data_IF_875368019550
#
_entry.id   IF_875368019550
#
_cell.length_a   1.000
_cell.length_b   1.000
_cell.length_c   1.000
_cell.angle_alpha   90.00
_cell.angle_beta   90.00
_cell.angle_gamma   90.00
#
_symmetry.space_group_name_H-M   'P 1'
#
loop_
_entity.id
_entity.type
_entity.pdbx_description
1 polymer ?
#
# COMPACT_ATOMS: atom_id res chain seq x y z
N UNK A 1 -10.57 -7.30 -2.89
CA UNK A 1 -11.45 -8.10 -2.26
C UNK A 1 -10.92 -9.28 -1.39
N UNK A 2 -10.48 -10.19 -1.61
CA UNK A 2 -10.22 -11.26 -1.06
C UNK A 2 -9.05 -10.95 0.13
N UNK A 3 -8.05 -10.46 -0.85
CA UNK A 3 -7.00 -10.03 0.47
C UNK A 3 -7.10 -9.01 1.56
N UNK A 4 -8.17 -7.84 1.11
CA UNK A 4 -9.12 -7.14 2.41
C UNK A 4 -9.15 -7.88 3.44
N UNK A 5 -10.54 -9.10 2.76
CA UNK A 5 -11.17 -9.78 3.95
C UNK A 5 -10.08 -10.48 4.62
N UNK A 6 -9.57 -10.87 4.25
CA UNK A 6 -8.38 -11.81 4.98
C UNK A 6 -7.62 -11.00 6.01
N UNK A 7 -6.91 -9.81 5.50
CA UNK A 7 -6.61 -9.19 6.27
C UNK A 7 -7.17 -8.50 7.27
N UNK A 8 -8.14 -8.33 7.07
CA UNK A 8 -9.30 -7.36 8.41
C UNK A 8 -9.97 -8.52 9.03
N UNK A 9 -10.06 -9.56 8.57
CA UNK A 9 -9.72 -11.36 9.48
C UNK A 9 -9.08 -11.54 10.67
N UNK A 10 -7.36 -11.22 10.46
CA UNK A 10 -6.43 -11.00 10.42
C UNK A 10 -6.35 -10.40 11.47
N UNK A 11 -6.61 -8.88 11.23
CA UNK A 11 -6.27 -8.24 12.62
C UNK A 11 -7.46 -7.86 13.64
N UNK A 12 -8.62 -8.34 13.04
CA UNK A 12 -10.14 -8.75 13.99
C UNK A 12 -9.66 -9.81 14.84
N UNK A 13 -8.93 -10.99 14.55
CA UNK A 13 -8.81 -11.99 15.09
C UNK A 13 -7.29 -11.97 16.35
N UNK A 14 -6.57 -10.75 16.09
CA UNK A 14 -5.12 -10.40 16.93
C UNK A 14 -6.05 -9.31 17.73
N UNK A 15 -7.22 -8.39 17.67
CA UNK A 15 -7.64 -7.71 18.41
C UNK A 15 -8.32 -8.05 19.18
N UNK A 16 -9.40 -9.08 18.64
CA UNK A 16 -10.83 -10.05 19.86
C UNK A 16 -9.14 -11.02 20.87
N UNK A 17 -8.38 -11.39 20.23
CA UNK A 17 -7.53 -12.46 21.22
C UNK A 17 -6.76 -11.16 22.45
N UNK A 18 -6.25 -9.80 22.08
CA UNK A 18 -5.83 -8.83 22.56
C UNK A 18 -7.03 -8.33 23.61
N UNK A 19 -8.53 -8.19 23.29
CA UNK A 19 -8.95 -8.17 24.14
C UNK A 19 -9.68 -8.66 24.83
N UNK A 20 -9.18 -10.20 24.75
CA UNK A 20 -9.29 -11.18 26.02
C UNK A 20 -8.14 -11.29 27.07
N UNK A 21 -7.23 -10.69 27.12
CA UNK A 21 -5.91 -9.94 27.55
C UNK A 21 -6.40 -8.91 28.77
N UNK A 22 -7.24 -7.98 27.47
CA UNK A 22 -7.83 -6.77 28.84
C UNK A 22 -8.54 -6.94 29.68
N UNK A 23 -9.72 -8.03 28.80
CA UNK A 23 -10.75 -8.28 29.48
C UNK A 23 -10.59 -9.24 30.84
N UNK A 24 -9.30 -9.95 30.68
CA UNK A 24 -8.69 -10.73 31.67
C UNK A 24 -7.78 -9.95 32.97
N UNK A 25 -7.44 -8.79 32.86
CA UNK A 25 -6.83 -8.03 33.79
C UNK A 25 -5.37 -8.48 33.29
N UNK A 26 -5.03 -9.12 32.64
CA UNK A 26 -3.57 -9.57 32.37
C UNK A 26 -2.40 -8.14 32.09
N UNK A 27 -3.38 -7.04 31.58
CA UNK A 27 -2.04 -5.94 31.74
C UNK A 27 -2.37 -5.06 32.34
N UNK A 28 -3.53 -5.23 33.64
CA UNK A 28 -3.69 -4.42 34.72
C UNK A 28 -2.44 -4.25 35.35
N UNK A 29 -1.85 -2.63 35.68
CA UNK A 29 -1.09 -1.92 36.79
C UNK A 29 0.37 -2.55 35.71
N UNK A 30 0.60 -2.79 34.61
CA UNK A 30 1.83 -3.48 34.32
C UNK A 30 1.92 -2.47 33.26
N UNK A 31 3.33 -2.27 32.98
CA UNK A 31 3.98 -1.70 32.01
C UNK A 31 4.25 -2.51 30.93
N UNK A 32 3.28 -2.33 29.87
CA UNK A 32 3.08 -2.67 28.30
C UNK A 32 4.05 -2.32 27.27
N UNK A 33 4.83 -3.37 26.99
CA UNK A 33 5.89 -3.54 26.03
C UNK A 33 5.32 -4.19 24.79
N UNK A 34 5.71 -3.76 23.71
CA UNK A 34 4.93 -4.23 22.31
C UNK A 34 6.34 -4.87 21.34
N UNK A 35 6.58 -6.34 21.70
CA UNK A 35 7.54 -7.02 20.89
C UNK A 35 7.33 -7.22 19.69
N UNK A 36 7.90 -6.65 18.13
CA UNK A 36 7.74 -6.62 16.77
C UNK A 36 6.95 -6.01 16.78
N UNK A 37 7.91 -4.63 15.84
CA UNK A 37 7.28 -3.15 14.96
C UNK A 37 6.34 -3.93 13.58
N UNK A 38 5.72 -4.57 13.57
CA UNK A 38 4.40 -5.25 12.32
C UNK A 38 4.05 -3.90 11.91
N UNK A 39 3.36 -4.02 10.44
CA UNK A 39 2.64 -3.28 10.20
C UNK A 39 1.73 -3.22 10.54
N UNK A 40 0.85 -3.93 11.30
CA UNK A 40 -0.96 -3.66 12.29
C UNK A 40 -0.32 -3.15 13.47
N UNK A 41 1.02 -3.05 14.24
CA UNK A 41 1.28 -2.34 14.82
C UNK A 41 0.19 -1.18 15.89
N UNK A 42 -0.21 0.07 14.33
CA UNK A 42 -0.87 0.75 15.01
C UNK A 42 -2.68 0.70 15.38
N UNK A 43 -3.20 -0.68 14.62
CA UNK A 43 -4.22 -1.48 15.34
C UNK A 43 -4.10 -1.92 16.22
N UNK A 44 -2.91 -2.52 17.17
CA UNK A 44 -2.79 -2.81 18.58
C UNK A 44 -2.78 -1.40 19.43
N UNK A 45 -1.73 -0.25 19.12
CA UNK A 45 -1.64 0.76 19.76
C UNK A 45 -2.98 1.59 19.89
N UNK A 46 -3.56 1.97 18.54
CA UNK A 46 -4.63 2.60 18.57
C UNK A 46 -5.91 1.57 19.79
N UNK A 47 -5.76 0.38 19.82
CA UNK A 47 -6.67 -0.47 20.70
C UNK A 47 -6.35 -0.36 22.07
N UNK A 48 -5.59 -0.72 22.26
CA UNK A 48 -4.80 -0.62 24.12
C UNK A 48 -4.77 0.45 24.06
N UNK A 49 -4.79 2.00 23.91
CA UNK A 49 -4.79 3.44 24.30
C UNK A 49 -5.94 3.96 24.29
N UNK A 50 -6.98 3.14 23.60
CA UNK A 50 -8.77 3.62 23.75
C UNK A 50 -9.01 2.85 24.56
N UNK A 51 -8.37 1.65 25.78
CA UNK A 51 -8.64 1.16 26.67
C UNK A 51 -8.04 1.43 27.83
N UNK A 52 -7.51 2.84 28.08
CA UNK A 52 -6.36 3.45 28.87
C UNK A 52 -5.29 2.85 28.90
N UNK A 53 -5.00 1.94 28.30
CA UNK A 53 -3.63 1.37 28.74
C UNK A 53 -2.46 2.07 27.86
N UNK A 54 -1.59 2.51 28.66
CA UNK A 54 -0.37 3.30 28.04
C UNK A 54 0.81 2.20 27.69
N UNK A 55 1.55 2.09 26.55
CA UNK A 55 2.55 1.81 25.77
C UNK A 55 3.81 2.54 26.35
N UNK A 56 5.17 1.43 27.06
CA UNK A 56 5.87 1.93 27.13
C UNK A 56 7.23 1.80 26.41
N UNK A 57 7.41 0.77 25.44
CA UNK A 57 8.09 0.90 24.63
C UNK A 57 7.72 -0.31 23.44
N UNK A 58 8.82 0.29 22.18
CA UNK A 58 8.51 -1.43 21.68
C UNK A 58 10.03 -1.90 21.13
N UNK A 59 9.78 -3.34 21.23
CA UNK A 59 11.15 -3.93 21.00
C UNK A 59 11.16 -4.67 19.95
N UNK A 60 12.33 -4.74 18.82
CA UNK A 60 12.33 -5.22 17.38
C UNK A 60 14.49 -6.02 17.22
N UNK A 61 14.15 -6.61 17.01
CA UNK A 61 15.57 -7.72 16.15
C UNK A 61 16.23 -6.77 15.18
N UNK A 62 15.52 -5.88 14.70
CA UNK A 62 15.97 -5.42 13.63
C UNK A 62 16.86 -4.12 13.65
N UNK A 63 18.37 -4.16 13.46
CA UNK A 63 19.04 -2.77 13.65
C UNK A 63 18.66 -2.10 12.77
N UNK A 64 18.13 -1.79 11.75
CA UNK A 64 17.11 -0.49 10.87
C UNK A 64 16.05 -0.27 11.97
N UNK A 65 15.60 -0.70 12.96
CA UNK A 65 14.25 0.21 13.76
C UNK A 65 14.82 0.52 15.09
N UNK A 66 15.88 -0.32 15.38
CA UNK A 66 16.85 -0.23 16.74
C UNK A 66 16.60 1.12 17.13
N UNK A 67 16.72 1.93 18.08
CA UNK A 67 16.99 3.87 18.06
C UNK A 67 15.92 4.48 17.44
N UNK A 68 15.34 4.23 16.49
CA UNK A 68 14.21 4.92 16.44
C UNK A 68 13.07 4.96 17.22
N UNK A 69 12.06 6.26 16.67
CA UNK A 69 10.92 5.92 17.67
C UNK A 69 9.29 5.81 17.10
N UNK A 70 8.46 5.81 17.33
CA UNK A 70 7.12 5.11 16.61
C UNK A 70 6.19 5.70 17.45
N UNK A 71 5.21 7.08 17.00
CA UNK A 71 4.17 7.24 18.09
C UNK A 71 4.46 8.13 19.11
N UNK A 72 6.30 8.82 19.54
CA UNK A 72 6.89 9.08 20.29
C UNK A 72 7.28 8.52 21.11
N UNK A 73 7.24 6.88 20.29
CA UNK A 73 7.81 5.60 21.80
C UNK A 73 9.13 4.68 21.63
N UNK A 74 10.13 4.50 21.89
CA UNK A 74 11.08 4.30 21.62
C UNK A 74 11.23 3.01 21.07
N UNK A 75 12.21 2.22 19.73
CA UNK A 75 12.56 1.17 19.87
C UNK A 75 13.55 0.85 20.23
N UNK A 76 13.72 -0.37 21.13
CA UNK A 76 15.02 -0.64 21.53
C UNK A 76 15.40 -2.20 21.39
N UNK A 77 16.42 -2.80 21.32
CA UNK A 77 16.64 -4.67 21.16
C UNK A 77 16.06 -4.88 22.38
N UNK A 78 15.83 -6.26 22.50
CA UNK A 78 14.79 -7.09 23.75
C UNK A 78 16.11 -7.18 24.39
N UNK A 79 17.61 -7.00 24.35
CA UNK A 79 18.50 -7.15 25.51
C UNK A 79 18.83 -6.02 25.93
N UNK A 80 18.60 -4.90 25.46
CA UNK A 80 19.17 -3.56 25.89
C UNK A 80 17.76 -3.47 26.67
N UNK A 81 16.32 -3.41 26.62
CA UNK A 81 15.79 -3.02 27.56
C UNK A 81 14.95 -3.82 28.58
N UNK A 82 15.13 -5.15 28.04
CA UNK A 82 14.73 -5.97 29.24
C UNK A 82 15.53 -6.19 29.73
N UNK A 83 17.13 -6.63 29.95
CA UNK A 83 17.68 -6.94 30.84
C UNK A 83 18.28 -5.39 31.71
N UNK A 84 18.47 -5.52 32.92
CA UNK A 84 18.00 -6.65 34.02
C UNK A 84 16.49 -7.04 33.42
N UNK A 85 15.99 -8.24 34.08
CA UNK A 85 14.53 -8.62 33.85
C UNK A 85 13.92 -7.49 35.13
N UNK A 86 12.90 -7.00 34.24
CA UNK A 86 11.85 -6.34 34.94
C UNK A 86 10.56 -7.00 35.66
N UNK A 87 10.18 -6.57 36.75
CA UNK A 87 9.63 -7.46 37.90
C UNK A 87 7.83 -7.20 37.26
N UNK A 88 7.46 -6.13 36.57
CA UNK A 88 6.11 -5.45 36.19
C UNK A 88 5.84 -4.99 35.04
N UNK A 89 6.22 -5.98 34.20
CA UNK A 89 6.02 -5.92 32.77
C UNK A 89 4.87 -6.51 31.85
N UNK A 90 4.45 -6.51 30.81
CA UNK A 90 3.48 -7.51 29.99
C UNK A 90 4.19 -6.76 29.10
N UNK A 91 4.47 -8.35 28.06
CA UNK A 91 5.38 -8.18 26.63
C UNK A 91 4.56 -8.79 25.90
N UNK A 92 3.92 -8.25 24.74
CA UNK A 92 2.74 -8.21 23.87
C UNK A 92 3.72 -8.67 22.49
N UNK A 93 3.98 -10.30 22.26
CA UNK A 93 4.70 -10.74 21.09
C UNK A 93 3.85 -10.27 19.72
N UNK A 94 3.79 -9.11 18.86
CA UNK A 94 3.19 -8.46 18.00
C UNK A 94 3.32 -9.34 16.38
N UNK A 95 4.29 -10.28 15.96
CA UNK A 95 4.62 -10.88 14.90
C UNK A 95 3.93 -12.22 14.89
N UNK A 96 3.38 -11.95 14.26
CA UNK A 96 2.69 -13.90 13.64
C UNK A 96 3.83 -14.47 13.58
N UNK A 97 4.48 -13.88 12.02
CA UNK A 97 5.58 -14.62 11.46
C UNK A 97 6.70 -15.22 12.69
N UNK A 98 7.32 -14.65 13.32
CA UNK A 98 8.19 -14.82 14.28
C UNK A 98 8.32 -14.80 15.69
N UNK A 99 7.05 -15.32 16.09
CA UNK A 99 6.72 -16.00 17.60
C UNK A 99 7.19 -16.90 18.02
N UNK A 100 7.29 -17.50 17.60
CA UNK A 100 8.41 -18.73 18.45
C UNK A 100 9.46 -18.20 18.75
N UNK A 101 10.54 -17.71 17.87
CA UNK A 101 11.71 -17.69 17.97
C UNK A 101 11.52 -16.21 19.15
N UNK A 102 11.11 -15.71 19.18
CA UNK A 102 10.51 -14.18 20.17
C UNK A 102 10.14 -15.11 21.34
N UNK A 103 9.10 -15.63 21.17
CA UNK A 103 8.66 -16.44 22.63
C UNK A 103 10.27 -17.15 23.38
N UNK A 104 11.32 -17.89 22.32
CA UNK A 104 12.09 -18.23 22.94
C UNK A 104 13.13 -17.42 23.78
N UNK A 105 13.54 -16.05 22.87
CA UNK A 105 14.22 -15.19 22.99
C UNK A 105 13.72 -14.12 24.64
N UNK A 106 12.33 -14.11 24.20
CA UNK A 106 11.98 -13.97 25.86
C UNK A 106 12.08 -14.25 27.22
N UNK A 107 12.36 -16.02 26.68
CA UNK A 107 12.20 -17.17 27.70
C UNK A 107 13.56 -17.22 28.26
N UNK A 108 14.59 -16.63 27.23
CA UNK A 108 16.17 -17.09 27.91
C UNK A 108 16.37 -15.82 28.85
N UNK A 109 15.65 -14.50 28.49
CA UNK A 109 15.81 -13.46 29.36
C UNK A 109 15.25 -13.29 30.67
N UNK A 110 14.57 -14.46 30.97
CA UNK A 110 14.23 -14.94 32.28
C UNK A 110 12.38 -14.71 32.20
N UNK A 111 11.81 -14.29 31.37
CA UNK A 111 10.07 -14.01 31.16
C UNK A 111 9.57 -15.24 31.14
N UNK A 112 8.76 -14.79 31.71
CA UNK A 112 7.19 -16.41 31.52
C UNK A 112 6.13 -16.24 30.77
N UNK A 113 5.73 -17.54 30.04
CA UNK A 113 4.63 -16.96 29.41
C UNK A 113 3.25 -17.34 30.07
N UNK A 114 2.52 -16.28 29.70
CA UNK A 114 0.87 -15.62 30.38
C UNK A 114 1.48 -15.81 31.67
N UNK A 115 2.54 -14.98 32.19
CA UNK A 115 2.86 -14.20 33.34
C UNK A 115 3.66 -12.86 33.04
N UNK A 116 4.20 -12.83 32.66
CA UNK A 116 4.76 -11.98 32.02
C UNK A 116 4.97 -11.36 30.29
N UNK A 117 4.96 -12.42 29.66
CA UNK A 117 4.89 -12.10 27.83
C UNK A 117 3.10 -13.01 27.64
N UNK A 118 2.92 -12.32 26.59
CA UNK A 118 1.52 -13.02 26.09
C UNK A 118 1.71 -12.99 23.89
N UNK A 119 1.16 -13.44 23.12
CA UNK A 119 1.14 -13.33 21.80
C UNK A 119 -0.04 -12.75 21.04
N UNK A 120 0.14 -12.05 20.31
CA UNK A 120 -1.17 -11.63 19.31
C UNK A 120 -2.08 -12.11 18.82
N UNK A 121 -0.89 -13.56 18.66
CA UNK A 121 -1.83 -14.37 17.31
C UNK A 121 -2.20 -15.34 18.29
N UNK A 122 -3.30 -16.59 18.12
CA UNK A 122 -3.56 -17.74 18.52
C UNK A 122 -3.11 -18.50 17.32
N UNK A 123 -1.83 -19.28 16.97
CA UNK A 123 -1.26 -19.98 16.24
C UNK A 123 -2.47 -21.29 16.27
N UNK A 124 -3.07 -21.77 15.08
CA UNK A 124 -4.03 -23.09 15.16
C UNK A 124 -3.36 -24.22 14.12
N UNK A 125 -2.99 -24.89 14.61
CA UNK A 125 -2.39 -26.49 13.72
C UNK A 125 -3.07 -26.38 12.48
N UNK A 126 -2.65 -26.02 11.33
CA UNK A 126 -3.58 -26.62 10.39
C UNK A 126 -3.86 -27.72 9.77
N UNK A 127 -5.09 -27.89 10.17
CA UNK A 127 -6.19 -29.07 10.49
C UNK A 127 -6.31 -29.92 8.89
N UNK A 128 -5.46 -29.69 7.89
CA UNK A 128 -5.82 -30.22 6.27
C UNK A 128 -4.19 -30.91 6.16
N UNK A 129 -4.35 -32.21 6.03
CA UNK A 129 -3.62 -32.78 5.84
C UNK A 129 -2.56 -32.08 4.67
N UNK A 130 -1.48 -32.89 4.48
CA UNK A 130 -0.52 -33.09 3.35
C UNK A 130 -0.71 -32.87 1.83
N UNK A 131 -1.44 -34.24 1.65
CA UNK A 131 -1.86 -35.18 0.22
C UNK A 131 -3.28 -34.09 -0.01
N UNK A 132 -4.16 -33.27 0.61
CA UNK A 132 -5.36 -32.72 0.49
C UNK A 132 -4.88 -31.36 -0.10
N UNK A 133 -3.43 -30.89 0.71
CA UNK A 133 -3.23 -29.51 0.16
C UNK A 133 -2.45 -30.07 -1.43
N UNK A 134 -1.85 -30.86 -1.60
CA UNK A 134 -1.13 -31.07 -3.23
C UNK A 134 -2.31 -31.42 -4.07
N UNK A 135 -3.43 -32.05 -3.57
CA UNK A 135 -4.70 -32.03 -4.68
C UNK A 135 -5.36 -30.53 -4.66
N UNK A 136 -5.21 -29.53 -3.74
CA UNK A 136 -5.90 -28.24 -3.67
C UNK A 136 -4.95 -27.43 -4.63
N UNK A 137 -3.74 -27.97 -4.68
CA UNK A 137 -2.99 -27.16 -5.74
C UNK A 137 -2.83 -27.42 -7.04
N UNK A 138 -3.00 -28.67 -7.37
CA UNK A 138 -3.26 -29.60 -8.68
C UNK A 138 -4.98 -28.81 -9.17
N UNK A 139 -5.84 -28.67 -8.11
CA UNK A 139 -7.02 -28.19 -8.71
C UNK A 139 -6.52 -26.82 -8.96
N UNK A 140 -5.99 -26.23 -8.08
CA UNK A 140 -5.43 -24.80 -8.73
C UNK A 140 -5.08 -24.09 -10.15
N UNK A 141 -3.99 -25.28 -10.16
CA UNK A 141 -2.99 -25.32 -11.36
C UNK A 141 -3.95 -25.82 -12.99
N UNK A 142 -4.68 -26.44 -12.55
CA UNK A 142 -5.64 -27.35 -14.05
C UNK A 142 -6.74 -25.83 -14.26
N UNK A 143 -7.43 -25.25 -12.65
CA UNK A 143 -8.57 -24.02 -12.67
C UNK A 143 -7.93 -22.74 -13.98
N UNK A 144 -6.47 -22.79 -13.38
CA UNK A 144 -5.75 -21.44 -13.70
C UNK A 144 -5.24 -21.57 -15.63
N UNK A 145 -5.44 -22.98 -16.07
CA UNK A 145 -4.97 -23.55 -17.20
C UNK A 145 -6.00 -23.15 -17.85
N UNK A 146 -7.30 -23.73 -17.62
CA UNK A 146 -9.00 -23.47 -18.27
C UNK A 146 -9.09 -21.76 -18.42
N UNK A 147 -8.60 -20.98 -17.57
CA UNK A 147 -9.01 -19.71 -17.47
C UNK A 147 -8.15 -18.69 -18.30
N UNK A 148 -6.97 -19.58 -18.90
CA UNK A 148 -6.15 -19.17 -19.77
C UNK A 148 -6.78 -19.06 -20.88
N UNK A 149 -7.15 -20.73 -21.02
CA UNK A 149 -7.49 -21.27 -22.50
C UNK A 149 -8.70 -20.52 -22.91
N UNK A 150 -9.85 -19.92 -21.78
CA UNK A 150 -11.07 -19.64 -22.36
C UNK A 150 -10.53 -17.78 -22.42
N UNK A 151 -9.67 -17.39 -21.87
CA UNK A 151 -9.27 -15.80 -22.52
C UNK A 151 -8.55 -15.89 -24.04
N UNK A 152 -7.59 -16.67 -24.05
CA UNK A 152 -7.01 -16.87 -25.51
C UNK A 152 -7.65 -17.54 -26.37
N UNK A 153 -8.91 -17.65 -26.07
CA UNK A 153 -9.54 -18.45 -27.34
C UNK A 153 -10.24 -17.27 -28.37
N UNK A 154 -10.28 -17.90 -29.35
CA UNK A 154 -10.13 -16.90 -30.83
C UNK A 154 -9.40 -15.65 -30.74
N UNK A 155 -8.18 -15.95 -30.24
CA UNK A 155 -7.04 -15.30 -30.96
C UNK A 155 -5.95 -15.66 -31.66
N UNK A 156 -5.46 -15.16 -32.50
CA UNK A 156 -4.17 -16.28 -33.19
C UNK A 156 -3.15 -16.83 -32.16
N UNK A 157 -2.73 -18.31 -32.78
CA UNK A 157 -2.15 -19.03 -31.72
C UNK A 157 -0.21 -18.44 -31.11
N UNK A 158 0.17 -16.47 -31.85
CA UNK A 158 1.25 -16.70 -31.46
C UNK A 158 1.19 -15.07 -30.46
N UNK A 159 -0.37 -15.19 -30.37
CA UNK A 159 -0.82 -14.33 -29.39
C UNK A 159 0.07 -14.12 -27.68
N UNK A 160 0.18 -12.80 -27.19
CA UNK A 160 0.72 -12.93 -25.65
C UNK A 160 -0.34 -12.08 -25.09
N UNK A 161 -0.30 -13.20 -23.91
CA UNK A 161 -1.36 -12.83 -22.51
C UNK A 161 -0.23 -11.69 -21.59
N UNK A 162 -0.53 -10.25 -21.63
CA UNK A 162 0.07 -9.48 -20.89
C UNK A 162 -0.68 -9.51 -19.41
N UNK A 163 -0.19 -9.99 -18.46
CA UNK A 163 -0.73 -9.99 -17.07
C UNK A 163 -0.71 -9.15 -16.09
N UNK A 164 -1.61 -8.23 -15.57
CA UNK A 164 -1.10 -7.03 -14.70
C UNK A 164 -1.64 -7.57 -13.56
N UNK A 165 -0.92 -7.99 -12.87
CA UNK A 165 -1.22 -9.16 -11.60
C UNK A 165 -1.81 -8.28 -10.31
N UNK A 166 -1.36 -7.11 -10.11
CA UNK A 166 -1.53 -6.08 -9.00
C UNK A 166 -2.91 -5.55 -8.97
N UNK A 167 -3.66 -4.84 -7.77
CA UNK A 167 -4.72 -4.19 -8.00
C UNK A 167 -4.43 -2.66 -7.92
N UNK A 168 -3.23 -2.49 -7.94
CA UNK A 168 -3.12 -0.94 -7.22
C UNK A 168 -3.05 -0.36 -8.43
N UNK A 169 -3.27 0.92 -8.73
CA UNK A 169 -3.12 2.04 -9.57
C UNK A 169 -1.69 2.24 -10.11
N UNK A 170 -0.77 2.35 -9.08
CA UNK A 170 0.83 2.75 -8.53
C UNK A 170 1.32 1.70 -10.09
N UNK A 171 1.21 0.55 -9.93
CA UNK A 171 1.87 -0.50 -10.85
C UNK A 171 0.90 -0.72 -12.29
N UNK A 172 -0.12 -0.47 -12.24
CA UNK A 172 -0.59 -0.35 -13.53
C UNK A 172 -0.74 0.85 -14.41
N UNK A 173 0.03 2.31 -13.81
CA UNK A 173 0.29 3.18 -14.44
C UNK A 173 1.72 2.63 -14.85
N UNK A 174 3.03 2.73 -14.24
CA UNK A 174 4.24 2.00 -14.34
C UNK A 174 4.17 1.16 -15.41
N UNK A 175 3.27 0.64 -15.40
CA UNK A 175 3.04 -0.63 -16.72
C UNK A 175 2.54 0.31 -18.27
N UNK A 176 1.48 0.85 -17.95
CA UNK A 176 1.16 1.72 -18.59
C UNK A 176 2.26 2.66 -19.91
N UNK A 177 2.68 3.58 -18.65
CA UNK A 177 4.29 4.16 -19.05
C UNK A 177 5.16 3.15 -20.10
N UNK A 178 5.57 1.86 -19.96
CA UNK A 178 6.61 1.02 -20.67
C UNK A 178 5.97 0.41 -21.54
N UNK A 179 5.05 -0.18 -21.59
CA UNK A 179 4.37 -1.51 -22.34
C UNK A 179 3.87 -1.17 -23.90
N UNK A 180 3.89 0.02 -24.87
CA UNK A 180 4.57 -0.23 -26.17
C UNK A 180 5.50 -0.15 -26.19
N UNK A 181 6.78 -0.14 -25.38
CA UNK A 181 7.87 0.04 -25.83
C UNK A 181 8.08 -1.29 -25.63
N UNK A 182 7.93 -2.25 -24.60
CA UNK A 182 8.20 -3.58 -24.56
C UNK A 182 7.64 -3.85 -25.64
N UNK A 183 6.39 -4.08 -26.08
CA UNK A 183 5.66 -4.60 -27.37
C UNK A 183 6.53 -4.47 -28.43
N UNK A 184 6.93 -3.01 -28.84
CA UNK A 184 7.99 -3.06 -30.04
C UNK A 184 9.06 -4.08 -29.88
N UNK A 185 9.50 -3.77 -28.52
CA UNK A 185 11.01 -4.50 -28.40
C UNK A 185 10.95 -6.22 -29.15
N UNK A 186 9.65 -6.56 -28.26
CA UNK A 186 9.57 -8.14 -28.45
C UNK A 186 8.81 -7.87 -29.57
N UNK A 187 8.61 -7.71 -30.66
CA UNK A 187 7.87 -7.56 -31.68
C UNK A 187 6.40 -8.29 -31.48
N UNK A 188 5.78 -7.71 -30.83
CA UNK A 188 4.28 -8.64 -30.42
C UNK A 188 3.63 -7.86 -30.73
N UNK A 189 2.81 -8.62 -32.02
CA UNK A 189 1.45 -8.12 -33.06
C UNK A 189 0.97 -8.56 -32.54
N UNK A 190 0.11 -9.66 -31.74
CA UNK A 190 -1.21 -9.78 -31.22
C UNK A 190 -1.05 -9.97 -29.41
N UNK A 191 -2.17 -9.56 -28.90
CA UNK A 191 -2.39 -9.79 -27.41
C UNK A 191 -3.10 -9.34 -27.00
N UNK A 192 -3.17 -9.62 -25.77
CA UNK A 192 -4.25 -9.16 -24.85
C UNK A 192 -3.62 -8.70 -23.34
N UNK A 193 -4.53 -7.54 -22.94
CA UNK A 193 -4.13 -7.55 -21.22
C UNK A 193 -5.07 -8.08 -20.91
N UNK A 194 -4.82 -8.23 -19.14
CA UNK A 194 -5.46 -8.90 -18.24
C UNK A 194 -5.50 -8.76 -17.33
N UNK A 195 -5.96 -7.73 -16.99
CA UNK A 195 -6.01 -6.70 -15.47
C UNK A 195 -6.77 -7.19 -14.48
N UNK A 196 -6.26 -7.23 -13.12
CA UNK A 196 -6.94 -7.77 -11.76
C UNK A 196 -7.46 -6.89 -11.43
N UNK A 197 -9.02 -6.33 -11.72
CA UNK A 197 -9.79 -5.41 -11.23
C UNK A 197 -10.29 -4.33 -12.22
N UNK A 198 -10.74 -3.84 -11.82
CA UNK A 198 -11.63 -2.57 -12.80
C UNK A 198 -10.07 -2.05 -12.45
N UNK A 199 -10.15 -1.07 -11.32
CA UNK A 199 -9.38 0.13 -11.25
C UNK A 199 -8.29 0.00 -12.24
N UNK A 200 -7.41 -1.03 -12.65
CA UNK A 200 -6.38 -1.45 -13.46
C UNK A 200 -6.48 -1.25 -15.06
N UNK A 201 -7.78 -1.74 -15.54
CA UNK A 201 -8.41 -1.35 -16.37
C UNK A 201 -8.32 0.01 -16.75
N UNK A 202 -9.13 0.82 -15.96
CA UNK A 202 -9.27 2.14 -15.88
C UNK A 202 -7.75 2.76 -16.30
N UNK A 203 -6.75 2.83 -15.78
CA UNK A 203 -5.33 3.41 -15.49
C UNK A 203 -4.93 2.62 -17.04
N UNK A 204 -4.49 1.08 -17.50
CA UNK A 204 -3.80 1.43 -18.66
C UNK A 204 -4.63 1.59 -19.75
N UNK A 205 -6.09 1.53 -19.74
CA UNK A 205 -6.50 2.67 -21.15
C UNK A 205 -6.60 4.23 -20.93
N UNK A 206 -6.09 4.98 -19.87
CA UNK A 206 -5.19 6.00 -20.15
C UNK A 206 -4.21 5.78 -20.92
N UNK A 207 -3.55 4.80 -21.43
CA UNK A 207 -2.27 4.61 -22.82
C UNK A 207 -3.16 4.30 -23.95
N UNK A 208 -4.32 3.91 -23.67
CA UNK A 208 -4.45 4.01 -25.23
C UNK A 208 -4.99 2.30 -25.57
N UNK A 209 -4.86 1.86 -23.83
CA UNK A 209 -5.08 0.08 -24.08
C UNK A 209 -6.42 0.40 -24.73
N UNK A 210 -6.98 -0.71 -24.84
CA UNK A 210 -8.48 -1.02 -25.25
C UNK A 210 -8.89 -2.54 -24.80
N UNK A 211 -8.01 -3.05 -25.51
CA UNK A 211 -8.13 -4.64 -25.30
C UNK A 211 -7.61 -5.50 -23.93
N UNK A 212 -8.95 -5.12 -22.66
CA UNK A 212 -8.21 -5.44 -21.75
C UNK A 212 -9.86 -6.26 -21.28
N UNK A 213 -8.54 -7.69 -20.40
CA UNK A 213 -10.16 -8.84 -19.95
C UNK A 213 -10.04 -8.06 -18.76
N UNK A 214 -10.68 -8.02 -17.66
CA UNK A 214 -10.96 -7.93 -16.19
C UNK A 214 -10.92 -9.39 -15.37
N UNK A 215 -10.21 -9.84 -14.81
CA UNK A 215 -10.26 -10.71 -13.70
C UNK A 215 -10.07 -10.55 -12.45
N UNK A 216 -10.67 -11.48 -11.27
CA UNK A 216 -10.54 -10.85 -10.10
C UNK A 216 -9.16 -11.85 -9.36
N UNK A 217 -9.01 -11.25 -8.04
CA UNK A 217 -7.54 -12.04 -7.30
C UNK A 217 -7.61 -13.46 -7.53
N UNK A 218 -9.23 -13.77 -7.31
CA UNK A 218 -8.67 -15.73 -7.63
C UNK A 218 -8.77 -16.36 -8.64
N UNK A 219 -8.73 -15.80 -9.71
CA UNK A 219 -8.56 -15.81 -11.17
C UNK A 219 -6.68 -15.46 -11.35
N UNK A 220 -6.16 -14.64 -10.99
CA UNK A 220 -5.10 -14.61 -10.98
C UNK A 220 -4.11 -15.18 -10.48
N UNK A 221 -4.63 -15.91 -9.16
CA UNK A 221 -3.91 -16.49 -8.10
C UNK A 221 -3.51 -18.02 -9.26
N UNK A 222 -4.92 -17.74 -9.42
CA UNK A 222 -4.77 -19.46 -10.52
C UNK A 222 -4.01 -19.56 -11.74
N UNK A 223 -4.03 -18.43 -12.23
CA UNK A 223 -3.32 -17.87 -13.90
C UNK A 223 -1.84 -17.98 -13.52
N UNK A 224 -1.58 -17.35 -12.88
CA UNK A 224 -0.31 -17.61 -11.65
C UNK A 224 0.67 -18.66 -11.43
N UNK A 225 -0.22 -19.39 -10.63
CA UNK A 225 -0.09 -20.71 -10.35
C UNK A 225 -0.11 -21.79 -11.59
N UNK A 226 -1.36 -22.31 -12.50
CA UNK A 226 -1.25 -22.65 -13.52
C UNK A 226 0.57 -22.04 -14.61
N UNK A 227 0.69 -20.67 -14.86
CA UNK A 227 2.26 -20.30 -15.65
C UNK A 227 3.12 -21.07 -14.91
N UNK A 228 3.00 -20.98 -13.67
CA UNK A 228 4.61 -21.33 -12.56
C UNK A 228 4.96 -22.63 -12.73
N UNK A 229 3.52 -23.57 -13.12
CA UNK A 229 3.78 -25.18 -12.80
C UNK A 229 4.06 -25.77 -14.48
N UNK A 230 3.56 -24.47 -15.73
CA UNK A 230 3.27 -24.90 -16.94
C UNK A 230 4.35 -24.17 -17.85
N UNK A 231 4.77 -22.71 -16.89
CA UNK A 231 6.07 -22.24 -17.89
C UNK A 231 5.66 -21.48 -19.61
N UNK A 232 6.25 -20.97 -20.30
CA UNK A 232 6.08 -20.67 -21.40
C UNK A 232 6.07 -21.34 -22.18
N UNK A 233 6.74 -22.56 -22.11
CA UNK A 233 6.20 -23.60 -23.34
C UNK A 233 4.78 -24.25 -23.54
N UNK A 234 3.90 -24.29 -22.63
CA UNK A 234 2.61 -24.33 -22.56
C UNK A 234 1.69 -23.15 -22.59
N UNK A 235 1.90 -21.86 -22.16
CA UNK A 235 1.18 -20.74 -21.77
C UNK A 235 2.04 -19.54 -22.49
N UNK A 236 1.51 -18.97 -23.15
CA UNK A 236 2.26 -17.33 -23.73
C UNK A 236 1.67 -16.33 -22.92
N UNK A 237 2.08 -16.44 -21.58
CA UNK A 237 2.14 -15.52 -20.13
C UNK A 237 3.50 -14.48 -20.44
N UNK A 238 2.59 -12.95 -20.26
CA UNK A 238 4.25 -12.00 -19.49
C UNK A 238 3.46 -11.73 -18.28
N UNK A 239 4.11 -12.04 -17.34
CA UNK A 239 3.44 -11.60 -15.77
C UNK A 239 4.31 -10.31 -16.20
N UNK A 240 3.11 -9.21 -15.37
CA UNK A 240 3.97 -7.99 -15.46
C UNK A 240 4.27 -6.80 -14.39
N UNK A 241 5.43 -7.76 -13.68
CA UNK A 241 4.82 -8.14 -12.11
C UNK A 241 6.61 -7.95 -11.75
N UNK A 242 7.37 -6.91 -10.79
CA UNK A 242 9.07 -6.98 -10.69
C UNK A 242 9.39 -7.98 -9.33
N UNK A 243 8.34 -8.17 -8.51
CA UNK A 243 9.15 -8.76 -7.61
C UNK A 243 8.09 -10.25 -7.46
N UNK A 244 9.38 -11.00 -6.54
CA UNK A 244 8.50 -12.56 -5.95
C UNK A 244 7.85 -13.40 -6.77
N UNK A 245 7.70 -13.32 -8.37
CA UNK A 245 6.85 -14.75 -8.93
C UNK A 245 8.13 -15.76 -9.53
N UNK A 246 9.21 -15.93 -9.63
CA UNK A 246 10.17 -16.78 -10.05
C UNK A 246 11.15 -17.40 -8.82
N UNK A 247 11.18 -16.45 -8.12
CA UNK A 247 11.86 -16.90 -6.61
C UNK A 247 11.17 -16.33 -5.48
N UNK A 248 10.83 -17.71 -4.54
CA UNK A 248 10.20 -16.40 -3.22
C UNK A 248 11.52 -16.13 -2.44
N UNK A 249 12.55 -15.72 -3.17
CA UNK A 249 13.44 -14.88 -2.64
C UNK A 249 13.38 -13.18 -2.70
N UNK A 250 13.37 -12.61 -1.90
CA UNK A 250 12.85 -10.98 -1.66
C UNK A 250 14.49 -10.76 -2.86
N UNK A 251 14.68 -10.73 -3.51
CA UNK A 251 15.76 -9.83 -4.44
C UNK A 251 15.45 -8.54 -4.51
N UNK A 252 15.52 -8.06 -2.81
CA UNK A 252 15.50 -6.90 -2.33
C UNK A 252 17.14 -6.54 -2.52
N UNK A 253 17.95 -6.82 -4.14
CA UNK A 253 18.85 -5.92 -3.99
C UNK A 253 18.68 -4.95 -3.06
N UNK A 254 19.34 -4.48 -1.76
CA UNK A 254 19.19 -3.60 -1.10
C UNK A 254 18.16 -2.63 -1.67
N UNK A 255 17.26 -2.14 -1.65
CA UNK A 255 16.50 -0.95 -1.97
C UNK A 255 16.86 0.32 -1.63
N UNK A 256 18.05 0.42 -0.21
CA UNK A 256 18.90 1.07 0.42
C UNK A 256 20.40 1.34 0.19
N UNK A 257 20.73 0.22 -1.13
CA UNK A 257 22.32 0.11 -1.50
C UNK A 257 22.19 0.88 -3.27
N UNK A 258 21.39 0.25 -3.16
CA UNK A 258 20.96 0.96 -5.19
C UNK A 258 20.05 2.15 -5.12
N UNK A 259 20.72 2.91 -6.10
CA UNK A 259 19.96 4.37 -6.29
C UNK A 259 18.71 3.75 -6.75
N UNK A 260 18.12 2.77 -6.75
CA UNK A 260 17.01 2.53 -7.99
C UNK A 260 15.66 2.89 -7.61
N UNK A 261 14.70 3.45 -8.42
CA UNK A 261 13.98 3.79 -7.95
C UNK A 261 12.63 2.95 -8.22
N UNK A 262 11.36 3.04 -7.83
CA UNK A 262 10.03 1.67 -8.53
C UNK A 262 10.06 2.16 -9.73
N UNK A 263 10.11 3.71 -10.34
CA UNK A 263 9.86 3.19 -11.45
C UNK A 263 10.83 2.47 -12.55
N UNK A 264 12.19 2.23 -12.40
CA UNK A 264 12.95 1.84 -12.43
C UNK A 264 13.36 0.37 -12.19
N UNK A 265 12.51 -0.70 -11.27
CA UNK A 265 11.96 -1.72 -11.14
C UNK A 265 10.88 -2.45 -12.55
N UNK A 266 10.38 -1.94 -13.05
CA UNK A 266 9.42 -1.40 -13.96
C UNK A 266 9.91 -1.17 -15.31
N UNK A 267 11.24 -0.50 -15.54
CA UNK A 267 11.73 -0.13 -17.17
C UNK A 267 12.78 -1.34 -17.04
N UNK A 268 13.87 -1.26 -16.05
CA UNK A 268 14.81 -2.78 -16.07
C UNK A 268 14.47 -3.91 -15.53
N UNK A 269 13.91 -3.96 -15.05
CA UNK A 269 13.75 -5.32 -14.41
C UNK A 269 12.00 -6.44 -14.88
N UNK A 270 10.95 -5.48 -14.77
CA UNK A 270 9.92 -6.08 -15.96
C UNK A 270 9.81 -6.22 -17.48
N UNK A 271 10.20 -5.11 -18.18
CA UNK A 271 10.33 -4.70 -18.84
C UNK A 271 11.29 -5.04 -20.04
N UNK A 272 12.61 -5.45 -19.06
CA UNK A 272 14.10 -5.02 -19.42
C UNK A 272 14.45 -4.35 -20.59
N UNK A 273 13.76 -2.92 -20.69
CA UNK A 273 14.30 -1.62 -21.36
C UNK A 273 15.71 -0.97 -21.26
N UNK A 274 15.86 -0.17 -22.13
CA UNK A 274 17.19 0.70 -21.98
C UNK A 274 16.94 1.63 -21.47
N UNK A 275 17.52 2.93 -20.57
CA UNK A 275 17.70 3.69 -20.14
C UNK A 275 17.58 4.87 -21.43
N UNK A 276 17.88 4.99 -22.46
CA UNK A 276 17.21 5.86 -23.60
C UNK A 276 15.47 5.66 -23.72
N UNK A 277 14.96 4.96 -23.13
CA UNK A 277 13.40 4.57 -23.61
C UNK A 277 13.13 5.34 -23.06
N UNK A 278 12.25 6.09 -23.43
CA UNK A 278 11.63 7.38 -22.76
C UNK A 278 9.90 6.88 -22.76
N UNK A 279 9.31 7.34 -21.33
CA UNK A 279 8.08 7.00 -20.98
C UNK A 279 7.28 7.63 -21.73
N UNK A 280 5.87 6.62 -22.11
CA UNK A 280 4.88 7.15 -22.89
C UNK A 280 3.72 7.92 -21.68
N UNK A 281 3.11 8.77 -22.28
CA UNK A 281 2.06 9.76 -21.38
C UNK A 281 0.70 8.76 -21.27
N UNK A 282 0.11 9.17 -20.49
CA UNK A 282 -0.89 8.55 -20.50
C UNK A 282 -2.10 10.31 -21.08
N UNK A 283 -3.48 9.58 -21.47
CA UNK A 283 -4.12 10.28 -22.06
C UNK A 283 -5.45 10.47 -21.14
N UNK A 284 -5.35 12.24 -20.91
CA UNK A 284 -6.69 12.44 -19.63
C UNK A 284 -7.99 13.23 -20.83
N UNK A 285 -8.83 12.99 -20.11
CA UNK A 285 -10.56 13.87 -20.96
C UNK A 285 -10.73 15.33 -20.64
N UNK A 286 -9.89 15.91 -21.47
CA UNK A 286 -9.80 17.42 -21.68
C UNK A 286 -11.00 18.25 -21.56
N UNK A 287 -12.01 17.38 -21.39
CA UNK A 287 -13.62 18.68 -21.31
C UNK A 287 -13.76 19.41 -20.80
N UNK A 288 -13.47 20.78 -21.08
CA UNK A 288 -13.63 21.82 -19.66
C UNK A 288 -14.83 21.86 -19.20
N UNK A 289 -15.82 21.39 -20.30
CA UNK A 289 -17.47 21.74 -19.59
C UNK A 289 -17.98 20.96 -18.69
N UNK A 290 -17.12 19.26 -18.89
CA UNK A 290 -16.93 18.54 -17.75
C UNK A 290 -16.78 19.15 -16.31
N UNK A 291 -15.08 19.60 -16.62
CA UNK A 291 -14.24 20.21 -15.45
C UNK A 291 -15.69 21.07 -14.94
N UNK A 292 -15.82 21.82 -15.75
CA UNK A 292 -16.84 22.96 -15.16
C UNK A 292 -17.94 22.69 -14.64
N UNK A 293 -18.65 21.71 -15.17
CA UNK A 293 -19.63 21.14 -14.29
C UNK A 293 -19.49 20.04 -13.20
N UNK A 294 -18.42 19.95 -12.78
CA UNK A 294 -17.86 18.65 -11.52
C UNK A 294 -17.48 20.13 -10.51
N UNK A 295 -16.80 21.40 -10.84
CA UNK A 295 -17.30 22.31 -9.91
C UNK A 295 -18.29 23.09 -9.51
N UNK A 296 -18.79 23.71 -10.40
CA UNK A 296 -20.29 23.94 -10.35
C UNK A 296 -21.24 23.04 -9.32
N UNK A 297 -21.03 21.80 -9.75
CA UNK A 297 -22.02 20.51 -9.23
C UNK A 297 -21.35 20.77 -7.53
N UNK A 298 -19.93 21.45 -7.09
CA UNK A 298 -19.85 21.02 -5.63
C UNK A 298 -19.53 22.36 -4.93
N UNK A 299 -19.60 23.58 -6.00
CA UNK A 299 -19.82 24.59 -5.33
C UNK A 299 -18.45 24.50 -5.43
N UNK A 300 -16.87 24.55 -5.99
CA UNK A 300 -15.71 24.64 -5.86
C UNK A 300 -15.42 25.73 -6.52
N UNK A 301 -14.21 26.46 -6.11
CA UNK A 301 -13.43 27.57 -6.88
C UNK A 301 -12.50 27.01 -7.35
N UNK A 302 -12.28 27.56 -8.65
CA UNK A 302 -11.27 26.72 -9.66
C UNK A 302 -9.94 27.91 -9.26
N UNK A 303 -8.53 27.46 -9.27
CA UNK A 303 -7.52 27.87 -8.75
C UNK A 303 -7.58 28.01 -7.10
N UNK A 304 -8.42 27.99 -6.18
CA UNK A 304 -8.76 27.82 -4.75
C UNK A 304 -9.01 26.95 -4.38
N UNK A 305 -8.89 25.88 -5.03
CA UNK A 305 -9.56 24.38 -4.31
C UNK A 305 -8.26 23.73 -4.34
N UNK A 306 -8.52 23.09 -2.68
CA UNK A 306 -7.69 21.97 -2.47
C UNK A 306 -8.11 20.35 -2.29
N UNK A 307 -7.58 19.59 -3.14
CA UNK A 307 -8.71 18.18 -2.94
C UNK A 307 -7.76 17.46 -2.26
N UNK A 308 -8.00 17.14 -1.26
CA UNK A 308 -7.35 15.87 -0.40
C UNK A 308 -7.40 14.43 -0.19
N UNK A 309 -6.38 13.96 -0.66
CA UNK A 309 -6.73 12.33 -0.38
C UNK A 309 -5.68 11.63 0.81
N UNK A 310 -6.76 11.63 1.73
CA UNK A 310 -5.83 11.08 3.28
C UNK A 310 -6.03 9.28 3.28
N UNK A 311 -6.83 8.81 2.36
CA UNK A 311 -6.71 6.91 1.86
C UNK A 311 -5.81 7.08 1.56
N UNK A 312 -4.86 5.73 1.72
CA UNK A 312 -3.85 5.05 0.85
C UNK A 312 -4.49 3.17 0.84
N UNK A 313 -6.00 2.79 -0.07
CA UNK A 313 -6.01 2.12 -0.35
C UNK A 313 -6.55 0.96 1.36
N UNK A 314 -5.75 -0.22 1.32
CA UNK A 314 -5.92 -1.01 2.50
C UNK A 314 -5.08 -0.57 3.95
N UNK A 315 -4.57 0.82 3.82
CA UNK A 315 -3.41 1.14 4.58
C UNK A 315 -3.64 2.22 4.52
N UNK A 316 -5.51 2.95 5.44
CA UNK A 316 -5.62 3.48 5.94
C UNK A 316 -4.63 4.33 6.50
N UNK A 317 -4.11 5.53 6.23
CA UNK A 317 -2.96 6.80 6.86
C UNK A 317 -2.61 6.01 8.34
N UNK A 318 -1.68 5.73 8.61
CA UNK A 318 -1.14 5.06 9.84
C UNK A 318 -0.87 6.21 10.58
N UNK A 319 -0.40 7.25 10.48
CA UNK A 319 0.31 8.68 11.30
C UNK A 319 -0.73 9.16 11.37
N UNK A 320 -1.44 9.85 10.13
CA UNK A 320 -2.19 11.23 10.20
C UNK A 320 -3.45 10.86 10.87
N UNK A 321 -3.27 11.73 11.51
CA UNK A 321 -4.60 11.41 12.80
C UNK A 321 -5.65 12.56 11.72
N UNK A 322 -6.88 12.06 12.17
CA UNK A 322 -8.37 12.79 11.73
C UNK A 322 -8.35 14.50 12.16
N UNK A 323 -7.51 14.55 13.22
CA UNK A 323 -7.42 15.74 14.27
C UNK A 323 -6.64 16.37 13.26
N UNK A 324 -5.41 16.09 12.71
CA UNK A 324 -4.48 16.72 12.05
C UNK A 324 -5.01 17.04 10.54
N UNK A 325 -5.70 16.26 10.00
CA UNK A 325 -6.19 16.28 8.98
C UNK A 325 -7.42 17.63 9.33
N UNK A 326 -7.96 17.64 10.28
CA UNK A 326 -9.39 18.39 10.33
C UNK A 326 -8.24 20.29 10.68
N UNK A 327 -7.05 19.90 10.88
CA UNK A 327 -6.29 21.17 11.51
C UNK A 327 -5.93 21.77 9.89
N UNK A 328 -5.30 20.81 9.07
CA UNK A 328 -5.07 21.38 7.66
C UNK A 328 -6.58 21.76 7.20
N UNK A 329 -7.16 20.97 6.87
CA UNK A 329 -9.02 21.55 6.57
C UNK A 329 -9.23 23.22 7.28
N UNK A 330 -9.03 22.92 8.46
CA UNK A 330 -9.21 24.43 8.55
C UNK A 330 -8.12 25.72 8.92
N UNK A 331 -7.12 25.59 8.69
CA UNK A 331 -5.78 26.10 8.31
C UNK A 331 -5.73 26.73 6.56
N UNK A 332 -6.73 25.82 5.98
CA UNK A 332 -6.44 25.66 4.35
C UNK A 332 -7.75 27.08 4.20
N UNK A 333 -9.15 26.39 4.53
CA UNK A 333 -10.43 27.79 4.80
C UNK A 333 -9.91 29.23 4.94
N UNK A 334 -9.34 28.82 6.19
CA UNK A 334 -8.60 30.60 7.07
C UNK A 334 -7.64 31.04 5.97
N UNK A 335 -7.41 30.50 5.01
CA UNK A 335 -6.47 31.12 3.82
C UNK A 335 -7.45 31.69 2.56
N UNK A 336 -8.71 30.99 2.94
CA UNK A 336 -9.45 31.02 1.95
C UNK A 336 -9.65 30.70 0.41
N UNK A 337 -9.34 29.25 1.04
CA UNK A 337 -9.44 28.01 -0.02
C UNK A 337 -10.43 27.13 0.22
N UNK A 338 -11.55 26.65 -1.07
CA UNK A 338 -12.47 25.80 -0.84
C UNK A 338 -11.29 24.14 -0.37
N UNK A 339 -11.99 23.48 0.09
CA UNK A 339 -11.50 22.31 0.80
C UNK A 339 -12.39 20.87 0.66
N UNK A 340 -12.03 19.75 -0.48
CA UNK A 340 -13.25 18.74 -0.44
C UNK A 340 -11.87 17.39 -0.22
N UNK A 341 -12.49 16.30 0.00
CA UNK A 341 -11.66 14.75 -0.01
C UNK A 341 -12.00 13.97 -1.10
N UNK A 342 -11.52 13.89 -1.36
CA UNK A 342 -11.64 12.55 -2.48
C UNK A 342 -11.75 11.12 -1.72
N UNK A 343 -13.08 10.44 -1.89
CA UNK A 343 -13.82 10.02 -0.95
C UNK A 343 -14.63 8.77 -1.86
N UNK A 344 -14.90 7.47 -1.31
CA UNK A 344 -15.37 6.72 -2.07
C UNK A 344 -16.54 6.33 -0.96
N UNK A 345 -17.27 7.40 -0.40
CA UNK A 345 -18.28 7.36 0.79
C UNK A 345 -17.95 6.69 2.01
N UNK A 346 -18.76 5.36 2.56
CA UNK A 346 -18.23 5.32 3.95
C UNK A 346 -16.80 4.11 4.21
N UNK A 347 -16.72 3.73 3.26
CA UNK A 347 -15.44 3.11 3.21
C UNK A 347 -14.62 3.91 3.41
N UNK A 348 -14.23 4.82 3.16
CA UNK A 348 -13.33 6.40 2.87
C UNK A 348 -14.06 7.73 3.09
N UNK A 349 -14.71 7.70 4.54
CA UNK A 349 -15.42 9.18 4.54
C UNK A 349 -14.64 10.22 4.55
N UNK A 350 -15.20 11.50 3.90
CA UNK A 350 -14.92 12.67 3.81
C UNK A 350 -14.07 13.46 5.35
N UNK A 351 -13.15 13.99 5.32
CA UNK A 351 -12.47 14.44 6.44
C UNK A 351 -13.40 15.53 7.09
N UNK A 352 -13.60 15.83 8.58
CA UNK A 352 -14.44 16.94 8.54
C UNK A 352 -14.46 18.59 8.43
N UNK A 353 -15.51 19.06 7.81
CA UNK A 353 -15.21 20.06 6.97
C UNK A 353 -15.29 19.90 6.13
N UNK A 354 -14.79 18.77 5.62
CA UNK A 354 -14.70 18.82 3.60
C UNK A 354 -16.42 17.94 2.99
N UNK A 355 -16.45 18.53 1.96
CA UNK A 355 -17.48 17.31 1.23
C UNK A 355 -16.84 16.50 0.68
N UNK A 356 -17.61 15.21 0.30
CA UNK A 356 -16.90 14.17 -0.17
C UNK A 356 -17.16 14.43 -1.63
N UNK A 357 -16.11 14.30 -2.42
CA UNK A 357 -15.75 14.52 -4.40
C UNK A 357 -15.71 13.02 -4.73
N UNK A 358 -16.08 12.81 -5.75
CA UNK A 358 -15.61 11.71 -6.61
C UNK A 358 -15.51 12.28 -8.19
N UNK A 359 -14.64 11.37 -8.95
CA UNK A 359 -14.62 12.02 -9.92
C UNK A 359 -13.65 10.59 -11.21
N UNK A 360 -14.31 10.25 -12.28
CA UNK A 360 -13.51 9.66 -13.16
C UNK A 360 -11.70 9.74 -13.59
N UNK A 361 -11.15 8.89 -13.58
CA UNK A 361 -9.64 8.43 -13.76
C UNK A 361 -8.95 9.44 -14.84
N UNK A 362 -10.24 9.39 -15.75
CA UNK A 362 -9.41 10.32 -17.28
C UNK A 362 -9.91 11.43 -16.83
N UNK A 363 -10.63 11.83 -15.99
CA UNK A 363 -10.84 13.91 -15.61
C UNK A 363 -9.50 13.99 -14.36
N UNK A 364 -8.79 12.82 -13.66
CA UNK A 364 -8.18 13.38 -12.35
C UNK A 364 -7.14 14.76 -12.89
N UNK A 365 -6.35 14.67 -13.79
CA UNK A 365 -5.94 15.22 -13.85
C UNK A 365 -6.25 16.83 -14.95
N UNK A 366 -7.41 17.58 -15.34
CA UNK A 366 -7.89 18.22 -15.59
C UNK A 366 -8.25 18.77 -14.77
N UNK A 367 -9.03 18.08 -13.71
CA UNK A 367 -9.62 18.20 -12.28
C UNK A 367 -8.79 18.80 -10.98
N UNK A 368 -7.61 18.34 -11.55
CA UNK A 368 -6.47 19.12 -10.43
C UNK A 368 -6.03 20.12 -10.33
N UNK A 369 -5.29 20.44 -12.15
CA UNK A 369 -5.28 21.39 -12.84
C UNK A 369 -6.02 23.01 -12.47
N UNK A 370 -7.49 22.44 -12.78
CA UNK A 370 -8.09 23.38 -12.30
C UNK A 370 -8.96 24.08 -10.90
N UNK A 371 -8.28 22.87 -10.03
CA UNK A 371 -8.57 23.15 -8.56
C UNK A 371 -7.41 24.00 -8.07
N UNK A 372 -5.96 23.93 -8.09
CA UNK A 372 -5.00 24.56 -8.22
C UNK A 372 -4.06 23.60 -6.88
N UNK A 373 -4.69 22.87 -6.09
CA UNK A 373 -4.13 22.36 -5.16
C UNK A 373 -4.27 20.68 -4.81
N UNK A 374 -3.29 20.08 -4.28
CA UNK A 374 -3.78 18.39 -3.78
C UNK A 374 -2.87 18.23 -2.56
N UNK A 375 -3.21 17.44 -1.99
CA UNK A 375 -2.52 17.11 -0.14
C UNK A 375 -3.25 15.62 0.12
N UNK A 376 -1.86 14.77 -0.43
CA UNK A 376 -2.57 13.64 0.04
C UNK A 376 -1.36 12.80 0.59
N UNK A 377 -2.07 11.40 1.18
CA UNK A 377 -0.89 10.24 1.48
C UNK A 377 -0.29 9.59 0.16
N UNK A 378 1.02 9.20 -0.01
CA UNK A 378 1.58 8.75 -0.94
C UNK A 378 0.94 8.02 -1.23
N UNK A 379 0.19 7.24 -2.87
CA UNK A 379 -0.26 6.19 -3.11
C UNK A 379 -0.60 6.04 -4.41
N UNK A 380 -0.60 5.07 -5.35
CA UNK A 380 -0.92 4.92 -6.98
C UNK A 380 -1.86 6.05 -7.22
N UNK A 381 -2.51 6.78 -6.71
CA UNK A 381 -3.28 7.84 -7.01
C UNK A 381 -2.57 8.80 -7.39
N UNK A 382 -1.44 9.38 -6.62
CA UNK A 382 -0.68 10.18 -6.85
C UNK A 382 0.11 9.95 -8.01
N UNK A 383 0.86 8.55 -8.12
CA UNK A 383 1.17 8.46 -9.49
C UNK A 383 0.99 8.35 -10.84
N UNK A 384 -1.22 8.62 -11.09
CA UNK A 384 -2.09 8.81 -12.18
C UNK A 384 -1.88 10.18 -12.10
N UNK A 385 -2.31 11.46 -10.97
CA UNK A 385 -2.28 12.59 -10.92
C UNK A 385 -0.43 12.99 -11.38
N UNK A 386 0.19 12.71 -11.53
CA UNK A 386 1.67 13.31 -10.93
C UNK A 386 1.77 14.05 -12.49
N UNK A 387 1.34 13.78 -13.71
CA UNK A 387 1.20 15.15 -14.81
C UNK A 387 0.46 16.28 -14.33
N UNK A 388 -0.29 16.13 -12.97
CA UNK A 388 -1.19 17.67 -13.28
C UNK A 388 -0.12 18.94 -12.32
N UNK A 389 -0.42 20.19 -12.88
CA UNK A 389 0.20 21.66 -12.47
C UNK A 389 -0.12 22.17 -11.26
N UNK A 390 -0.93 21.29 -10.96
CA UNK A 390 -1.33 22.49 -9.35
C UNK A 390 -0.11 21.59 -8.19
N UNK A 391 -0.92 22.40 -7.54
CA UNK A 391 0.30 22.43 -6.12
C UNK A 391 0.23 21.44 -5.38
N UNK A 392 1.50 20.48 -5.33
CA UNK A 392 0.85 18.83 -5.14
C UNK A 392 2.26 19.01 -4.20
N UNK A 393 1.26 18.54 -2.51
CA UNK A 393 1.98 18.05 -1.18
C UNK A 393 1.38 16.12 -1.09
N UNK A 394 2.57 15.64 -1.10
CA UNK A 394 2.35 14.33 -0.65
C UNK A 394 3.37 13.56 0.03
N UNK A 395 2.77 13.09 1.42
CA UNK A 395 3.19 12.62 2.60
C UNK A 395 3.64 11.43 2.70
N UNK A 396 4.78 11.12 2.64
CA UNK A 396 5.20 9.37 3.02
C UNK A 396 4.93 9.30 4.52
N UNK A 397 4.49 7.97 5.10
CA UNK A 397 4.29 7.96 6.66
C UNK A 397 6.09 6.88 6.74
N UNK A 398 7.20 7.67 7.49
CA UNK A 398 8.29 7.00 7.16
C UNK A 398 8.74 5.70 8.50
N UNK A 399 7.28 5.42 9.43
CA UNK A 399 7.03 4.56 10.40
C UNK A 399 7.27 3.16 9.88
N UNK A 400 6.76 2.87 8.93
CA UNK A 400 6.60 1.60 8.34
C UNK A 400 7.50 1.03 7.55
N UNK A 401 8.06 2.24 7.14
CA UNK A 401 9.25 1.82 5.55
C UNK A 401 8.75 0.98 4.51
N UNK A 402 7.54 1.21 4.27
CA UNK A 402 6.34 0.20 3.45
C UNK A 402 7.11 1.21 1.98
N UNK A 403 6.35 2.13 2.98
CA UNK A 403 6.48 3.39 1.11
C UNK A 403 7.62 4.59 1.67
N UNK A 404 8.93 3.97 1.01
CA UNK A 404 10.21 5.11 1.66
C UNK A 404 10.13 5.77 0.23
N UNK A 405 10.52 7.35 0.64
CA UNK A 405 10.53 8.63 -0.19
C UNK A 405 11.74 8.46 -0.86
N UNK A 406 12.46 7.83 -0.69
CA UNK A 406 13.84 7.62 -1.60
C UNK A 406 13.36 6.53 -3.06
N UNK A 407 12.47 6.12 -2.59
CA UNK A 407 12.08 4.60 -3.62
C UNK A 407 10.82 4.58 -4.24
N UNK A 408 9.65 5.60 -3.60
CA UNK A 408 8.68 5.89 -3.81
C UNK A 408 8.32 7.17 -4.32
N UNK A 409 9.22 7.96 -3.82
CA UNK A 409 8.92 9.50 -4.53
C UNK A 409 8.54 9.95 -5.84
N UNK A 410 7.98 10.82 -5.84
CA UNK A 410 7.75 11.08 -7.19
C UNK A 410 8.83 12.00 -7.95
N UNK A 411 9.60 12.98 -7.37
CA UNK A 411 10.59 13.08 -7.55
C UNK A 411 11.63 12.60 -8.14
N UNK A 412 12.17 11.51 -7.43
CA UNK A 412 13.15 10.22 -7.36
C UNK A 412 12.63 9.44 -8.60
N UNK A 413 11.15 9.13 -8.96
CA UNK A 413 11.03 8.24 -10.00
C UNK A 413 10.59 9.20 -11.21
N UNK A 414 10.92 10.59 -11.24
CA UNK A 414 11.22 11.92 -11.99
C UNK A 414 9.57 11.83 -12.96
N UNK A 415 8.27 11.37 -12.13
CA UNK A 415 7.07 11.60 -12.56
C UNK A 415 6.65 13.49 -12.50
N UNK A 416 7.40 13.87 -11.12
CA UNK A 416 6.81 15.20 -10.70
C UNK A 416 7.57 15.97 -10.21
N UNK A 417 8.49 16.75 -10.58
CA UNK A 417 10.05 17.30 -10.09
C UNK A 417 9.24 18.62 -9.28
N UNK A 418 8.42 18.59 -9.49
CA UNK A 418 7.77 20.44 -8.66
C UNK A 418 6.67 20.17 -7.38
N UNK A 419 6.59 18.61 -6.93
CA UNK A 419 5.81 17.82 -5.84
C UNK A 419 6.44 18.57 -4.79
N UNK A 420 5.47 18.70 -3.98
CA UNK A 420 6.21 18.53 -2.65
C UNK A 420 6.07 17.70 -1.59
N UNK A 421 7.40 17.37 -1.08
CA UNK A 421 7.17 16.01 -0.63
C UNK A 421 7.88 15.74 0.76
N UNK A 422 7.22 15.37 1.70
CA UNK A 422 7.41 15.33 3.32
C UNK A 422 7.49 13.82 3.72
N UNK A 423 8.29 13.43 4.51
CA UNK A 423 8.16 12.50 4.91
C UNK A 423 7.65 12.91 6.90
N UNK A 424 6.46 12.30 7.31
CA UNK A 424 6.05 12.22 8.60
C UNK A 424 6.23 10.75 9.53
N UNK A 425 6.80 11.18 9.97
CA UNK A 425 7.22 10.10 11.10
C UNK A 425 6.24 10.04 12.84
N UNK A 426 5.24 10.71 12.50
CA UNK A 426 4.76 10.55 14.06
C UNK A 426 4.75 11.78 15.06
N UNK A 427 5.69 12.53 15.14
CA UNK A 427 6.53 13.51 16.05
C UNK A 427 5.74 15.10 15.64
N UNK A 428 6.11 15.53 16.43
CA UNK A 428 5.34 17.03 16.28
C UNK A 428 4.70 17.29 15.12
N UNK A 429 3.07 17.06 15.12
CA UNK A 429 1.60 17.38 14.66
C UNK A 429 1.53 18.34 14.38
N UNK A 430 1.94 19.60 15.48
CA UNK A 430 2.01 21.10 15.01
C UNK A 430 2.76 21.92 14.12
N UNK A 431 3.82 21.13 14.47
CA UNK A 431 5.18 21.56 13.25
C UNK A 431 4.53 21.18 11.98
N UNK A 432 4.54 20.06 11.80
CA UNK A 432 4.14 19.05 10.16
C UNK A 432 2.62 20.16 9.46
N UNK A 433 2.05 20.21 10.48
CA UNK A 433 -0.02 21.09 9.66
C UNK A 433 1.19 22.23 9.63
N UNK A 434 2.11 22.79 10.20
CA UNK A 434 2.30 24.40 9.54
C UNK A 434 3.10 24.20 8.86
N UNK A 435 4.06 23.02 8.38
CA UNK A 435 5.13 23.38 7.47
C UNK A 435 3.66 22.81 6.44
N UNK A 436 3.18 22.01 6.30
CA UNK A 436 2.60 21.39 5.11
C UNK A 436 1.28 22.90 4.78
N UNK A 437 0.70 23.23 5.55
CA UNK A 437 0.14 25.17 5.26
C UNK A 437 0.88 26.12 4.82
N UNK A 438 2.19 25.68 5.30
CA UNK A 438 3.27 26.64 4.09
C UNK A 438 2.86 26.98 2.64
N UNK A 439 2.70 25.56 2.49
CA UNK A 439 2.88 25.59 0.69
C UNK A 439 1.43 26.21 -0.08
N UNK A 440 0.02 27.19 0.80
CA UNK A 440 -0.79 27.04 0.25
C UNK A 440 -1.14 28.65 0.68
#
# INVERSE_FOLDING_TARGET
MSRLKTLNKTISQMLDNIGELVASGKLDGKEVILFGVVRELHHIVHFLTSKGIKIAAFIDNSPRKIGKAYAGIGVYSPESYLNPKKSNVAILICSAMYQQEQSIQIRSLGYVKNIDYFTAYKFKKPKTPLFLREIQSLKRIVSGYYIYKRIMNGLPKNATMLLCPYAGSGDAYLIGMYLKNYIKKENIDHYIIVANGNLVKKVVKLFSFENVVVINPSQKDKLLAAYQFLNSEKMKVKPLLFWDWRVKRNINVNRDILPLSFKDDFKYGVFELDESVVASSPIFNENEREVDAFFDKYGLIKGKTVILAPYMGAYNGMLISYQMWEQIVNGLKSKGYSVCTNSIGVEEPPIQGTQAVFFPLDMSVPIMDAAGGFIGIRSGFCDVISSSTCNMVVIYESVTNVIPIHYFGLKHMGLNDNAIEFEYDGTDDEAFVSQVLSHF
#
